data_IF_906848843447
#
_entry.id   IF_906848843447
#
_cell.length_a   1.000
_cell.length_b   1.000
_cell.length_c   1.000
_cell.angle_alpha   90.00
_cell.angle_beta   90.00
_cell.angle_gamma   90.00
#
_symmetry.space_group_name_H-M   'P 1'
#
loop_
_entity.id
_entity.type
_entity.pdbx_description
1 polymer ?
#
# COMPACT_ATOMS: atom_id res chain seq x y z
N UNK A 1 -19.04 -1.53 -5.34
CA UNK A 1 -18.02 -1.14 -5.05
C UNK A 1 -17.24 -2.07 -3.97
N UNK A 2 -16.56 -3.15 -3.95
CA UNK A 2 -15.43 -2.92 -2.62
C UNK A 2 -14.29 -2.28 -3.01
N UNK A 3 -14.56 -1.02 -2.60
CA UNK A 3 -12.98 -0.34 -2.52
C UNK A 3 -12.02 -1.09 -1.56
N UNK A 4 -10.55 -1.29 -2.01
CA UNK A 4 -10.17 -2.53 -0.98
C UNK A 4 -9.23 -1.18 0.06
N UNK A 5 -9.65 -1.65 1.25
CA UNK A 5 -9.06 -0.96 2.09
C UNK A 5 -7.82 -0.48 1.64
N UNK A 6 -7.21 1.07 1.50
CA UNK A 6 -5.96 1.18 1.69
C UNK A 6 -4.79 0.95 3.04
N UNK A 7 -3.28 0.22 2.36
CA UNK A 7 -2.34 -0.26 3.22
C UNK A 7 -1.30 0.28 2.83
N UNK A 8 -0.61 0.25 4.11
CA UNK A 8 1.27 0.89 4.13
C UNK A 8 1.60 -0.35 4.39
N UNK A 9 3.31 -0.30 3.94
CA UNK A 9 4.00 -1.35 4.40
C UNK A 9 4.05 -1.88 5.64
N UNK A 10 3.62 -1.30 6.41
CA UNK A 10 3.80 -1.60 7.69
C UNK A 10 2.41 -2.89 7.88
N UNK A 11 1.50 -2.36 7.50
CA UNK A 11 -0.08 -3.04 7.71
C UNK A 11 -0.26 -4.13 7.04
N UNK A 12 0.66 -4.14 5.87
CA UNK A 12 1.01 -5.26 4.76
C UNK A 12 2.04 -6.43 5.07
N UNK A 13 2.88 -5.83 6.38
CA UNK A 13 3.68 -6.64 7.04
C UNK A 13 3.19 -7.69 7.68
N UNK A 14 2.02 -6.96 8.89
CA UNK A 14 1.68 -7.17 10.19
C UNK A 14 0.21 -7.92 9.62
N UNK A 15 -0.40 -7.94 8.62
CA UNK A 15 -1.69 -8.43 8.48
C UNK A 15 -1.42 -9.97 6.80
N UNK A 16 -0.06 -9.61 6.81
CA UNK A 16 0.01 -10.15 5.34
C UNK A 16 1.22 -11.20 5.13
N UNK A 17 1.90 -10.48 6.02
CA UNK A 17 3.83 -10.84 6.04
C UNK A 17 4.46 -10.82 4.61
N UNK A 18 4.17 -9.74 4.06
CA UNK A 18 4.54 -8.81 2.97
C UNK A 18 5.16 -7.89 3.45
N UNK A 19 6.83 -8.47 3.35
CA UNK A 19 8.00 -7.67 3.42
C UNK A 19 8.25 -6.44 2.76
N UNK A 20 8.21 -7.00 1.14
CA UNK A 20 8.47 -5.70 0.37
C UNK A 20 7.03 -5.60 -0.28
N UNK A 21 6.08 -4.69 -0.10
CA UNK A 21 4.45 -4.14 -0.34
C UNK A 21 5.03 -3.40 -1.72
N UNK A 22 6.30 -2.43 -1.69
CA UNK A 22 6.48 -1.61 -2.88
C UNK A 22 6.34 -2.12 -4.26
N UNK A 23 7.44 -3.82 -4.37
CA UNK A 23 7.59 -4.30 -5.11
C UNK A 23 6.54 -5.07 -5.67
N UNK A 24 5.47 -5.61 -5.06
CA UNK A 24 4.38 -5.85 -5.39
C UNK A 24 3.51 -5.22 -5.83
N UNK A 25 3.21 -4.25 -5.40
CA UNK A 25 2.44 -3.10 -5.71
C UNK A 25 2.93 -2.71 -7.13
N UNK A 26 4.47 -2.72 -7.17
CA UNK A 26 5.14 -2.34 -8.89
C UNK A 26 4.63 -3.49 -10.26
N UNK A 27 4.71 -5.28 -9.53
CA UNK A 27 4.23 -6.25 -9.75
C UNK A 27 2.68 -6.10 -10.79
N UNK A 28 1.71 -5.20 -9.57
CA UNK A 28 0.37 -5.18 -10.08
C UNK A 28 0.18 -4.20 -11.14
N UNK A 29 0.77 -2.85 -11.09
CA UNK A 29 0.83 -1.86 -11.73
C UNK A 29 1.36 -2.52 -13.23
N UNK A 30 2.10 -3.13 -13.54
CA UNK A 30 2.58 -3.57 -14.80
C UNK A 30 1.49 -4.59 -15.17
N UNK A 31 0.72 -5.43 -14.17
CA UNK A 31 -0.19 -5.97 -15.06
C UNK A 31 -1.32 -5.30 -15.05
N UNK A 32 -1.63 -4.37 -15.17
CA UNK A 32 -2.58 -2.96 -15.60
C UNK A 32 -3.73 -2.88 -14.09
N UNK A 33 -3.13 -3.60 -12.84
CA UNK A 33 -3.87 -2.42 -11.92
C UNK A 33 -3.86 -1.03 -11.75
N UNK A 34 -4.77 -0.11 -11.61
CA UNK A 34 -5.08 0.93 -11.43
C UNK A 34 -4.80 1.17 -9.87
N UNK A 35 -3.39 1.61 -9.18
CA UNK A 35 -3.44 1.57 -8.00
C UNK A 35 -2.14 2.95 -7.46
N UNK A 36 -2.90 3.64 -6.67
CA UNK A 36 -2.70 5.06 -5.94
C UNK A 36 -1.80 5.12 -5.14
N UNK A 37 -0.88 6.06 -4.87
CA UNK A 37 -0.31 6.40 -3.29
C UNK A 37 -0.30 7.94 -3.46
N UNK A 38 -0.45 7.83 -1.93
CA UNK A 38 -0.33 9.28 -0.89
C UNK A 38 0.63 9.31 -0.13
N UNK A 39 1.14 10.18 0.72
CA UNK A 39 2.26 10.00 2.23
C UNK A 39 1.51 10.36 3.08
N UNK A 40 1.19 9.58 4.29
CA UNK A 40 0.45 9.53 5.47
C UNK A 40 1.47 9.78 6.36
N UNK A 41 1.16 10.48 7.67
CA UNK A 41 1.84 10.67 9.12
C UNK A 41 1.69 9.28 9.67
N UNK A 42 2.31 8.84 10.32
CA UNK A 42 2.05 7.58 11.55
C UNK A 42 2.08 8.70 12.77
N UNK A 43 1.54 7.85 13.57
CA UNK A 43 1.72 8.22 14.91
C UNK A 43 2.65 8.98 15.82
N UNK A 44 3.50 8.22 15.13
CA UNK A 44 5.01 8.57 16.01
C UNK A 44 5.27 9.97 14.85
N UNK A 45 4.89 10.45 14.07
CA UNK A 45 5.29 11.22 13.34
C UNK A 45 5.99 11.05 11.87
N UNK A 46 5.93 9.94 11.36
CA UNK A 46 6.93 9.16 10.16
C UNK A 46 5.33 9.54 9.65
N UNK A 47 6.29 9.74 8.12
CA UNK A 47 5.84 9.91 6.94
C UNK A 47 6.18 8.39 6.46
N UNK A 48 4.87 8.09 5.47
CA UNK A 48 5.11 6.28 5.21
C UNK A 48 4.02 6.51 3.66
N UNK A 49 4.38 5.70 2.81
CA UNK A 49 3.62 5.86 1.93
C UNK A 49 2.53 4.69 1.47
N UNK A 50 1.01 5.23 1.52
CA UNK A 50 -0.17 4.35 1.96
C UNK A 50 -0.84 4.23 0.08
N UNK A 51 -0.90 2.98 0.29
CA UNK A 51 -1.63 2.22 -1.26
C UNK A 51 -2.92 1.95 -1.69
N UNK A 52 -3.65 2.60 -2.78
CA UNK A 52 -5.20 1.86 -3.02
C UNK A 52 -5.68 1.84 -3.73
N UNK A 53 -6.38 1.44 -4.25
CA UNK A 53 -7.04 1.00 -5.60
C UNK A 53 -8.31 2.12 -5.96
N UNK A 54 -8.56 2.51 -7.17
CA UNK A 54 -9.19 3.33 -7.94
C UNK A 54 -10.38 2.44 -8.21
#
# INVERSE_FOLDING_TARGET
MQSGKPITALEALRLYGIFRLASRIHDLKKNGIVIKSRDIQTETGKKVAQYYVD
#
